data_IF_053419457411
#
_entry.id   IF_053419457411
#
_cell.length_a   1.000
_cell.length_b   1.000
_cell.length_c   1.000
_cell.angle_alpha   90.00
_cell.angle_beta   90.00
_cell.angle_gamma   90.00
#
_symmetry.space_group_name_H-M   'P 1'
#
loop_
_entity.id
_entity.type
_entity.pdbx_description
1 polymer ?
#
# COMPACT_ATOMS: atom_id res chain seq x y z
N UNK A 1 10.13 -16.45 -26.64
CA UNK A 1 8.81 -15.75 -26.79
C UNK A 1 9.06 -14.16 -25.57
N UNK A 2 8.40 -13.13 -26.31
CA UNK A 2 8.53 -11.84 -26.10
C UNK A 2 7.83 -11.99 -24.55
N UNK A 3 7.92 -10.85 -23.89
CA UNK A 3 7.19 -10.45 -22.49
C UNK A 3 6.03 -10.06 -23.02
N UNK A 4 5.22 -9.57 -22.60
CA UNK A 4 3.61 -8.70 -23.15
C UNK A 4 3.41 -7.99 -21.86
N UNK A 5 2.44 -6.69 -21.77
CA UNK A 5 1.70 -6.51 -21.19
C UNK A 5 0.17 -6.90 -20.60
N UNK A 6 -0.10 -7.41 -19.40
CA UNK A 6 -1.15 -7.87 -19.50
C UNK A 6 -2.25 -7.30 -18.32
N UNK A 7 -1.96 -6.24 -17.74
CA UNK A 7 -2.41 -5.45 -16.73
C UNK A 7 -1.59 -4.29 -16.56
N UNK A 8 -2.13 -2.58 -16.89
CA UNK A 8 -2.06 -1.35 -15.82
C UNK A 8 -2.97 -1.15 -14.61
N UNK A 9 -2.22 -0.75 -13.86
CA UNK A 9 -2.94 -0.11 -12.58
C UNK A 9 -2.18 0.69 -12.09
N UNK A 10 -2.52 1.90 -10.95
CA UNK A 10 -1.98 2.77 -9.83
C UNK A 10 -2.03 2.25 -8.76
N UNK A 11 -0.92 3.06 -8.28
CA UNK A 11 -0.76 2.73 -6.39
C UNK A 11 -0.19 3.75 -6.19
N UNK A 12 -1.14 4.42 -4.93
CA UNK A 12 -0.87 5.67 -4.21
C UNK A 12 -1.53 4.94 -2.81
N UNK A 13 -1.55 6.23 -2.17
CA UNK A 13 -1.67 6.12 -0.48
C UNK A 13 -1.55 7.99 0.10
N UNK A 14 -1.96 7.62 1.25
CA UNK A 14 -1.77 8.96 2.01
C UNK A 14 -2.33 10.01 1.56
N UNK A 15 -3.47 10.12 0.87
CA UNK A 15 -4.62 10.98 0.43
C UNK A 15 -4.71 12.03 1.45
N UNK A 16 -5.05 12.08 3.10
CA UNK A 16 -4.94 12.70 4.26
C UNK A 16 -5.89 14.25 4.05
N UNK A 17 -6.95 13.50 3.48
CA UNK A 17 -8.58 14.38 3.33
C UNK A 17 -8.63 15.01 4.70
N UNK A 18 -9.08 16.13 4.39
CA UNK A 18 -8.71 17.20 5.87
C UNK A 18 -7.73 17.89 6.11
N UNK A 19 -6.14 17.45 6.23
CA UNK A 19 -4.60 18.26 5.80
C UNK A 19 -4.88 19.42 4.47
N UNK A 20 -4.35 20.49 5.40
CA UNK A 20 -4.65 21.83 3.71
C UNK A 20 -4.08 21.37 3.11
N UNK A 21 -4.95 21.99 2.17
CA UNK A 21 -4.97 21.76 -0.09
C UNK A 21 -5.02 19.93 -0.05
N UNK A 22 -5.10 19.12 0.74
CA UNK A 22 -5.05 17.51 0.42
C UNK A 22 -5.87 17.02 -0.43
N UNK A 23 -6.79 17.74 -0.35
CA UNK A 23 -8.29 17.59 -0.96
C UNK A 23 -7.61 17.92 -2.77
N UNK A 24 -7.38 19.11 -3.18
CA UNK A 24 -7.25 19.48 -4.20
C UNK A 24 -5.89 18.71 -4.61
N UNK A 25 -5.23 18.28 -4.11
CA UNK A 25 -4.17 17.37 -4.65
C UNK A 25 -4.38 15.66 -5.15
N UNK A 26 -5.14 15.49 -4.07
CA UNK A 26 -5.32 14.13 -4.38
C UNK A 26 -6.30 14.02 -5.40
N UNK A 27 -7.32 15.07 -5.90
CA UNK A 27 -8.12 15.28 -7.25
C UNK A 27 -7.42 15.29 -8.50
N UNK A 28 -5.98 16.26 -8.40
CA UNK A 28 -5.58 16.19 -9.50
C UNK A 28 -4.54 14.85 -9.71
N UNK A 29 -3.94 14.02 -8.44
CA UNK A 29 -3.10 12.70 -8.87
C UNK A 29 -4.01 12.06 -9.15
N UNK A 30 -4.96 11.87 -8.57
CA UNK A 30 -6.42 10.96 -9.35
C UNK A 30 -6.55 10.62 -10.23
N UNK A 31 -6.80 12.27 -11.28
CA UNK A 31 -7.49 12.26 -12.58
C UNK A 31 -5.84 11.92 -13.55
N UNK A 32 -4.82 11.95 -13.11
CA UNK A 32 -3.91 11.25 -14.17
C UNK A 32 -3.58 9.78 -13.51
N UNK A 33 -3.76 9.50 -12.37
CA UNK A 33 -3.26 8.09 -12.11
C UNK A 33 -4.32 6.98 -12.87
N UNK A 34 -5.89 7.24 -13.26
CA UNK A 34 -6.75 6.69 -13.71
C UNK A 34 -6.75 6.16 -15.10
N UNK A 35 -6.03 7.47 -16.01
CA UNK A 35 -6.33 8.15 -17.66
C UNK A 35 -6.21 6.25 -18.15
N UNK A 36 -4.95 5.00 -17.80
CA UNK A 36 -4.81 4.11 -18.16
C UNK A 36 -4.57 3.46 -17.35
N UNK A 37 -5.35 3.04 -16.35
CA UNK A 37 -4.96 2.26 -15.16
C UNK A 37 -6.45 1.45 -14.70
N UNK A 38 -6.43 0.49 -15.21
CA UNK A 38 -7.79 -0.67 -14.60
C UNK A 38 -8.36 -0.58 -13.49
N UNK A 39 -7.53 -0.28 -12.68
CA UNK A 39 -8.03 0.02 -11.32
C UNK A 39 -6.58 0.60 -10.57
N UNK A 40 -7.14 1.30 -9.47
CA UNK A 40 -6.10 1.59 -8.40
C UNK A 40 -5.99 1.05 -7.07
N UNK A 41 -4.66 1.15 -6.37
CA UNK A 41 -4.62 0.45 -5.22
C UNK A 41 -4.07 1.59 -4.27
N UNK A 42 -5.26 1.96 -2.92
CA UNK A 42 -5.10 3.04 -2.15
C UNK A 42 -4.33 2.94 -0.97
N UNK A 43 -2.90 2.62 -0.28
CA UNK A 43 -2.39 2.76 0.97
C UNK A 43 -3.00 2.33 2.05
N UNK A 44 -4.08 3.28 2.27
CA UNK A 44 -4.37 3.88 3.50
C UNK A 44 -3.53 5.59 3.80
N UNK A 45 -4.19 5.40 5.34
CA UNK A 45 -4.44 7.36 5.13
C UNK A 45 -5.02 7.84 4.19
N UNK A 46 -6.43 7.91 3.69
CA UNK A 46 -7.44 8.29 3.32
C UNK A 46 -7.93 9.85 3.93
N UNK A 47 -7.83 9.77 5.42
CA UNK A 47 -8.00 10.78 6.11
C UNK A 47 -6.81 11.32 6.97
N UNK A 48 -6.68 12.64 6.74
CA UNK A 48 -5.58 13.55 8.04
C UNK A 48 -6.50 12.78 9.44
N UNK A 49 -5.76 12.64 10.38
CA UNK A 49 -6.62 12.54 11.99
C UNK A 49 -5.01 13.31 12.78
N UNK A 50 -4.19 14.05 12.31
CA UNK A 50 -3.18 14.81 13.31
C UNK A 50 -3.98 15.48 14.29
N UNK A 51 -4.58 16.23 13.73
CA UNK A 51 -5.55 16.83 15.16
C UNK A 51 -6.84 16.42 15.99
N UNK A 52 -6.38 15.36 15.89
CA UNK A 52 -7.38 14.00 16.77
C UNK A 52 -8.98 14.68 16.33
N UNK A 53 -9.34 14.72 15.31
CA UNK A 53 -10.39 15.46 15.19
C UNK A 53 -11.97 14.41 15.83
N UNK A 54 -12.92 14.98 16.22
CA UNK A 54 -14.15 13.87 16.11
C UNK A 54 -14.54 12.90 15.23
N UNK A 55 -15.26 11.77 15.75
CA UNK A 55 -15.69 10.91 15.00
C UNK A 55 -16.93 11.03 13.64
N UNK A 56 -17.51 12.09 14.71
CA UNK A 56 -18.46 12.49 13.13
C UNK A 56 -17.39 13.31 12.04
N UNK A 57 -16.29 13.84 12.33
CA UNK A 57 -15.34 14.60 11.02
C UNK A 57 -14.66 13.74 10.56
N UNK A 58 -14.10 13.00 11.08
CA UNK A 58 -13.73 11.40 10.78
C UNK A 58 -14.27 10.89 9.83
N UNK A 59 -15.83 10.64 10.19
CA UNK A 59 -16.41 9.76 8.95
C UNK A 59 -16.93 10.91 7.55
N UNK A 60 -17.38 12.20 8.23
CA UNK A 60 -16.93 13.09 7.38
C UNK A 60 -16.18 12.99 5.68
N UNK A 61 -14.89 13.27 6.57
CA UNK A 61 -13.47 13.20 5.81
C UNK A 61 -13.46 11.62 4.61
N UNK A 62 -13.59 10.99 5.18
CA UNK A 62 -13.61 9.29 4.31
C UNK A 62 -14.81 9.18 3.50
N UNK A 63 -16.01 9.67 4.25
CA UNK A 63 -16.96 9.85 2.86
C UNK A 63 -16.54 10.36 1.94
N UNK A 64 -15.61 11.94 2.25
CA UNK A 64 -15.76 12.43 1.26
C UNK A 64 -14.74 11.73 0.10
N UNK A 65 -13.69 11.55 0.84
CA UNK A 65 -12.28 10.39 -0.14
C UNK A 65 -12.70 9.40 -0.80
N UNK A 66 -14.01 9.09 -0.21
CA UNK A 66 -15.28 7.44 -0.86
C UNK A 66 -15.64 8.28 -2.59
N UNK A 67 -16.43 9.73 -1.81
CA UNK A 67 -17.09 10.36 -2.79
C UNK A 67 -16.00 10.82 -4.22
N UNK A 68 -14.95 11.38 -4.15
CA UNK A 68 -13.75 11.53 -4.73
C UNK A 68 -12.86 11.08 -5.13
N UNK A 69 -12.99 9.43 -4.59
CA UNK A 69 -12.17 8.37 -5.23
C UNK A 69 -13.07 7.73 -6.47
N UNK A 70 -15.26 7.92 -6.01
CA UNK A 70 -15.55 7.48 -7.26
C UNK A 70 -15.86 8.40 -8.18
N UNK A 71 -15.48 9.37 -8.23
CA UNK A 71 -15.89 10.21 -9.30
C UNK A 71 -14.64 10.40 -10.19
N UNK A 72 -13.81 9.45 -9.93
CA UNK A 72 -12.85 9.07 -10.78
C UNK A 72 -12.21 7.64 -11.82
N UNK A 73 -13.00 6.62 -10.88
CA UNK A 73 -12.56 5.29 -10.70
C UNK A 73 -14.14 4.55 -10.49
N UNK A 74 -14.33 3.34 -10.86
CA UNK A 74 -15.30 2.61 -10.49
C UNK A 74 -14.77 1.68 -9.78
N UNK A 75 -13.35 1.27 -9.99
CA UNK A 75 -12.56 -0.06 -9.52
C UNK A 75 -10.99 0.80 -8.58
N UNK A 76 -11.08 0.57 -7.32
CA UNK A 76 -10.24 1.17 -6.75
C UNK A 76 -9.93 -0.23 -5.47
N UNK A 77 -9.39 -0.58 -4.53
CA UNK A 77 -8.27 -1.17 -3.58
C UNK A 77 -8.36 -0.66 -2.43
N UNK A 78 -8.96 -0.79 -1.51
CA UNK A 78 -8.21 0.39 -0.52
C UNK A 78 -7.63 -1.01 0.99
N UNK A 79 -6.67 0.14 1.38
CA UNK A 79 -6.50 -0.68 2.77
C UNK A 79 -6.00 0.58 3.58
N UNK A 80 -6.45 -0.15 4.83
CA UNK A 80 -6.08 1.39 6.55
C UNK A 80 -4.50 1.62 6.32
N UNK A 81 -4.68 2.97 7.24
CA UNK A 81 -3.49 3.57 7.57
C UNK A 81 -3.83 3.67 9.43
N UNK A 82 -2.74 4.40 8.99
CA UNK A 82 -2.81 5.02 10.82
C UNK A 82 -3.41 6.26 11.30
N UNK A 83 -3.60 6.71 10.37
CA UNK A 83 -4.48 7.67 10.73
C UNK A 83 -6.38 7.81 10.46
N UNK A 84 -6.40 6.26 9.37
CA UNK A 84 -7.59 6.23 9.56
C UNK A 84 -7.69 4.85 10.78
N UNK A 85 -7.14 4.90 11.38
CA UNK A 85 -7.56 4.15 13.11
C UNK A 85 -8.54 5.24 14.16
N UNK A 86 -9.47 4.76 14.86
CA UNK A 86 -10.31 5.74 15.84
C UNK A 86 -9.39 4.46 17.00
N UNK A 87 -9.46 5.45 18.16
CA UNK A 87 -8.93 5.10 19.59
C UNK A 87 -10.16 4.07 19.76
N UNK A 88 -9.35 2.80 20.15
CA UNK A 88 -10.15 1.36 20.30
C UNK A 88 -10.61 1.38 22.11
N UNK A 89 -11.97 2.08 22.20
CA UNK A 89 -12.70 2.26 23.16
C UNK A 89 -14.14 2.95 23.15
N UNK A 90 -15.09 2.20 22.21
CA UNK A 90 -16.13 2.85 21.71
C UNK A 90 -16.30 3.33 20.49
N UNK A 91 -15.35 3.71 19.26
CA UNK A 91 -15.45 3.54 18.16
C UNK A 91 -16.69 2.70 17.54
N UNK A 92 -17.68 3.61 17.11
CA UNK A 92 -19.23 2.54 16.54
C UNK A 92 -19.04 2.11 15.56
N UNK A 93 -19.95 1.37 15.38
CA UNK A 93 -19.82 0.05 13.90
C UNK A 93 -19.96 0.80 12.65
N UNK A 94 -20.20 2.01 12.52
CA UNK A 94 -20.79 2.98 11.39
C UNK A 94 -19.45 3.13 10.92
N UNK A 95 -18.05 3.25 11.28
CA UNK A 95 -16.95 3.45 10.64
C UNK A 95 -16.63 1.90 10.22
N UNK A 96 -16.82 0.92 10.38
CA UNK A 96 -16.61 -0.27 9.81
C UNK A 96 -17.74 -0.51 8.77
N UNK A 97 -18.85 0.25 9.05
CA UNK A 97 -19.61 -0.24 8.17
C UNK A 97 -19.22 1.08 7.00
N UNK A 98 -18.66 1.94 6.83
CA UNK A 98 -18.13 2.90 6.12
C UNK A 98 -17.12 2.59 5.71
N UNK A 99 -16.15 1.96 6.37
CA UNK A 99 -14.62 1.69 5.68
C UNK A 99 -14.49 -0.14 5.49
N UNK A 100 -15.67 -0.65 5.19
CA UNK A 100 -15.76 -2.39 5.21
C UNK A 100 -14.64 -3.36 6.24
N UNK A 101 -15.32 -4.23 6.02
CA UNK A 101 -15.10 -5.41 7.31
C UNK A 101 -13.70 -5.91 6.32
N UNK A 102 -13.06 -5.56 5.30
CA UNK A 102 -12.00 -6.06 5.00
C UNK A 102 -10.81 -5.30 4.45
N UNK A 103 -10.09 -5.21 5.61
CA UNK A 103 -8.32 -4.89 5.29
C UNK A 103 -7.87 -6.05 5.59
N UNK A 104 -8.26 -7.18 5.07
CA UNK A 104 -7.27 -8.07 5.28
C UNK A 104 -8.18 -9.40 3.87
N UNK A 105 -7.57 -9.18 2.97
CA UNK A 105 -7.84 -9.70 1.82
C UNK A 105 -7.07 -10.19 0.47
N UNK A 106 -7.53 -11.05 -0.09
CA UNK A 106 -7.21 -11.45 -1.20
C UNK A 106 -8.08 -11.77 -2.36
N UNK A 107 -7.63 -10.56 -3.81
CA UNK A 107 -8.31 -10.46 -4.63
C UNK A 107 -7.49 -10.53 -5.59
N UNK A 108 -8.50 -11.40 -6.98
CA UNK A 108 -7.86 -11.79 -8.23
C UNK A 108 -7.50 -10.80 -8.79
N UNK A 109 -6.24 -10.40 -9.92
CA UNK A 109 -6.25 -9.32 -10.60
C UNK A 109 -7.16 -9.84 -12.31
N UNK A 110 -7.61 -8.79 -12.51
CA UNK A 110 -8.31 -9.38 -13.73
C UNK A 110 -7.36 -9.76 -15.10
N UNK A 111 -7.39 -11.53 -15.67
CA UNK A 111 -7.32 -11.98 -16.88
C UNK A 111 -5.72 -12.09 -16.71
N UNK A 112 -5.21 -13.18 -15.14
CA UNK A 112 -3.70 -12.96 -14.50
C UNK A 112 -4.16 -14.11 -13.52
N UNK A 113 -2.91 -14.82 -13.47
CA UNK A 113 -2.86 -15.54 -12.09
C UNK A 113 -2.07 -14.94 -10.98
N UNK A 114 -1.77 -13.84 -11.00
CA UNK A 114 -1.37 -12.54 -9.85
C UNK A 114 -2.93 -12.27 -9.23
N UNK A 115 -2.30 -12.11 -7.76
CA UNK A 115 -3.39 -12.09 -7.00
C UNK A 115 -2.72 -10.84 -6.24
N UNK A 116 -3.72 -9.77 -5.23
CA UNK A 116 -3.82 -8.24 -4.60
C UNK A 116 -4.16 -9.25 -3.31
N UNK A 117 -3.08 -9.01 -2.38
CA UNK A 117 -2.77 -9.47 -1.14
C UNK A 117 -2.67 -7.91 -0.03
N UNK A 118 -3.67 -7.55 0.62
CA UNK A 118 -4.06 -6.54 0.91
C UNK A 118 -4.48 -6.93 2.76
N UNK A 119 -3.17 -6.36 3.51
CA UNK A 119 -2.73 -6.62 4.85
C UNK A 119 -2.76 -5.71 5.85
N UNK A 120 -3.54 -5.65 7.00
CA UNK A 120 -3.64 -4.72 8.10
C UNK A 120 -2.23 -4.46 8.79
N UNK A 121 -1.76 -3.66 8.76
CA UNK A 121 -0.76 -3.31 9.90
C UNK A 121 -0.77 -1.92 10.08
N UNK A 122 -1.58 -1.43 10.16
CA UNK A 122 -2.18 0.25 10.65
C UNK A 122 -1.35 0.87 11.69
N UNK A 123 -1.32 0.29 12.91
CA UNK A 123 -0.83 -0.02 14.15
C UNK A 123 0.71 -0.24 14.40
N UNK A 124 2.01 -0.14 13.22
CA UNK A 124 2.87 -0.49 12.89
C UNK A 124 3.37 -2.44 13.14
N UNK A 125 1.96 -3.14 13.21
CA UNK A 125 2.14 -4.44 13.40
C UNK A 125 1.19 -5.08 12.74
N UNK A 126 1.63 -6.61 11.87
CA UNK A 126 0.39 -7.18 11.02
C UNK A 126 -0.89 -7.24 11.96
N UNK A 127 -2.19 -7.59 12.00
CA UNK A 127 -2.77 -8.34 12.26
C UNK A 127 -2.62 -9.80 12.52
N UNK A 128 -3.88 -10.64 13.40
CA UNK A 128 -3.28 -11.44 13.06
C UNK A 128 -4.42 -12.14 11.99
N UNK A 129 -5.69 -11.94 11.57
CA UNK A 129 -5.64 -11.86 10.34
C UNK A 129 -5.05 -12.14 9.19
N UNK A 130 -4.18 -11.14 9.35
CA UNK A 130 -3.35 -10.99 8.20
C UNK A 130 -2.20 -12.07 8.13
N UNK A 131 -1.57 -12.47 9.39
CA UNK A 131 -0.65 -13.20 9.79
C UNK A 131 -1.55 -14.95 9.27
N UNK A 132 -2.74 -14.87 9.58
CA UNK A 132 -3.33 -16.15 8.77
C UNK A 132 -3.37 -16.04 7.77
N UNK A 133 -4.03 -15.41 7.10
CA UNK A 133 -4.00 -15.18 5.25
C UNK A 133 -3.01 -15.76 4.44
N UNK A 134 -1.61 -14.45 5.26
CA UNK A 134 -0.66 -14.72 4.51
C UNK A 134 -0.12 -17.10 4.57
N UNK A 135 -0.04 -17.12 5.79
CA UNK A 135 0.17 -18.64 5.99
C UNK A 135 -0.80 -19.63 4.66
N UNK A 136 -1.78 -19.14 4.52
CA UNK A 136 -3.08 -19.78 3.65
C UNK A 136 -2.68 -19.40 2.43
N UNK A 137 -1.94 -18.66 1.57
CA UNK A 137 -1.92 -18.50 -0.19
C UNK A 137 -1.41 -19.37 -0.75
N UNK A 138 -2.30 -19.54 -1.93
CA UNK A 138 -1.97 -20.92 -2.32
C UNK A 138 -0.67 -20.75 -3.33
N UNK A 139 -0.10 -21.70 -3.04
CA UNK A 139 1.06 -22.13 -4.30
C UNK A 139 1.69 -21.68 -5.77
N UNK A 140 0.42 -21.99 -6.56
CA UNK A 140 -0.03 -21.96 -7.86
C UNK A 140 0.16 -20.73 -8.00
N UNK A 141 -0.32 -19.73 -7.17
CA UNK A 141 -0.35 -17.90 -7.87
C UNK A 141 0.56 -17.31 -7.76
N UNK A 142 0.10 -16.03 -7.89
CA UNK A 142 1.59 -14.99 -8.00
C UNK A 142 0.77 -13.57 -6.96
N UNK A 143 1.54 -12.72 -6.25
CA UNK A 143 1.04 -12.26 -5.18
C UNK A 143 2.12 -10.97 -5.61
N UNK A 144 0.87 -9.71 -4.96
CA UNK A 144 1.27 -8.30 -4.80
C UNK A 144 1.05 -8.12 -3.50
N UNK A 145 1.74 -7.76 -2.69
CA UNK A 145 1.24 -7.40 -1.31
C UNK A 145 0.88 -5.84 -1.16
N UNK A 146 0.10 -5.87 -0.80
CA UNK A 146 0.23 -4.15 -0.14
C UNK A 146 -0.68 -3.97 1.37
N UNK A 147 0.10 -3.43 1.91
CA UNK A 147 -0.02 -3.10 3.58
C UNK A 147 0.52 -1.26 3.93
N UNK A 148 0.04 -0.58 5.10
CA UNK A 148 0.41 0.45 5.42
C UNK A 148 2.08 1.15 5.52
N UNK A 149 2.08 0.35 6.74
CA UNK A 149 3.73 0.53 6.73
C UNK A 149 4.73 -0.65 6.54
N UNK A 150 5.74 0.51 5.83
CA UNK A 150 6.98 -0.13 5.36
C UNK A 150 7.94 -1.37 6.57
N UNK A 151 7.93 -2.30 5.98
CA UNK A 151 9.00 -2.72 6.39
C UNK A 151 10.08 -2.47 6.79
N UNK A 152 10.87 -3.07 8.22
CA UNK A 152 11.96 -2.75 8.77
C UNK A 152 13.05 -4.10 7.75
N UNK A 153 14.10 -3.60 6.95
CA UNK A 153 14.92 -4.32 6.87
C UNK A 153 16.21 -3.88 5.13
N UNK A 154 17.01 -4.73 5.15
CA UNK A 154 17.64 -4.06 4.05
C UNK A 154 18.38 -2.97 4.06
N UNK A 155 18.45 -2.67 2.83
CA UNK A 155 18.93 -0.92 2.03
C UNK A 155 17.32 0.05 2.12
N UNK A 156 16.32 -0.47 2.72
CA UNK A 156 15.47 0.54 2.41
C UNK A 156 15.23 1.52 3.93
N UNK A 157 15.87 1.31 4.76
CA UNK A 157 15.78 1.98 6.26
C UNK A 157 16.70 2.87 6.26
N UNK A 158 16.90 3.82 6.84
CA UNK A 158 17.92 4.94 7.02
C UNK A 158 18.46 4.92 8.22
N UNK A 159 19.78 4.47 7.94
CA UNK A 159 20.70 4.51 9.48
C UNK A 159 20.74 6.09 10.13
N UNK A 160 20.64 6.05 11.38
CA UNK A 160 20.64 7.33 11.88
C UNK A 160 21.91 8.63 11.68
N UNK A 161 22.46 7.79 11.06
CA UNK A 161 23.89 8.58 10.62
C UNK A 161 23.85 9.52 9.03
N UNK A 162 22.97 9.18 8.55
CA UNK A 162 23.21 10.09 6.90
C UNK A 162 21.76 10.05 6.24
N UNK A 163 21.28 11.42 6.42
CA UNK A 163 19.88 11.83 5.37
C UNK A 163 20.65 10.91 3.82
N UNK A 164 19.49 10.05 3.55
CA UNK A 164 19.49 9.27 2.05
C UNK A 164 17.64 9.72 2.29
N UNK A 165 17.73 9.98 0.40
CA UNK A 165 16.86 10.46 -0.07
C UNK A 165 16.36 9.42 -0.53
N UNK A 166 16.90 8.31 -0.90
CA UNK A 166 16.07 6.90 -1.31
C UNK A 166 15.54 5.73 -0.22
N UNK A 167 15.65 6.67 1.04
CA UNK A 167 15.78 5.71 2.37
C UNK A 167 14.75 6.27 3.10
N UNK A 168 14.01 5.52 3.63
CA UNK A 168 12.88 5.62 4.74
C UNK A 168 13.52 6.28 6.00
N UNK A 169 13.12 7.28 7.38
CA UNK A 169 13.18 7.49 8.34
C UNK A 169 13.03 5.99 9.24
N UNK A 170 13.81 5.50 10.05
CA UNK A 170 13.28 4.72 10.76
C UNK A 170 12.08 4.60 11.66
N UNK A 171 11.28 5.60 12.05
CA UNK A 171 10.43 6.05 13.03
C UNK A 171 9.30 5.75 11.65
N UNK A 172 9.22 5.71 10.69
CA UNK A 172 8.39 5.26 9.24
C UNK A 172 8.68 4.07 8.81
N UNK A 173 9.27 3.17 9.69
CA UNK A 173 8.81 1.66 9.74
C UNK A 173 8.52 0.85 10.86
N UNK A 174 8.14 -0.31 10.26
CA UNK A 174 7.90 -0.76 11.42
C UNK A 174 9.09 -1.72 12.13
N UNK A 175 9.10 -2.06 13.31
CA UNK A 175 10.24 -2.88 14.28
C UNK A 175 10.92 -4.10 13.11
N UNK A 176 11.82 -4.43 13.16
CA UNK A 176 12.56 -5.44 12.90
C UNK A 176 11.84 -6.43 13.17
N UNK A 177 11.18 -6.86 14.76
CA UNK A 177 10.37 -7.90 15.39
C UNK A 177 8.83 -8.32 14.56
N UNK A 178 8.12 -6.88 14.61
CA UNK A 178 7.29 -7.09 14.11
C UNK A 178 7.43 -7.72 12.19
N UNK A 179 8.22 -6.70 11.47
CA UNK A 179 8.69 -7.33 10.07
C UNK A 179 9.44 -8.99 10.10
N UNK A 180 9.75 -9.38 11.05
CA UNK A 180 10.11 -10.68 11.43
C UNK A 180 8.93 -11.72 11.15
N UNK A 181 7.77 -11.05 12.32
CA UNK A 181 6.72 -11.94 12.07
C UNK A 181 6.16 -12.14 11.07
N UNK A 182 6.40 -11.46 9.99
CA UNK A 182 5.69 -11.41 8.32
C UNK A 182 6.71 -12.87 7.94
N UNK A 183 7.49 -12.05 7.78
CA UNK A 183 8.58 -13.11 6.92
C UNK A 183 8.48 -15.11 7.89
N UNK A 184 8.21 -14.71 9.27
CA UNK A 184 7.54 -16.28 9.93
C UNK A 184 6.51 -16.74 9.41
N UNK A 185 5.32 -16.01 9.18
CA UNK A 185 4.06 -16.55 8.19
C UNK A 185 4.45 -16.76 7.50
N UNK A 186 5.65 -15.89 6.33
CA UNK A 186 5.68 -16.75 4.43
C UNK A 186 6.62 -17.89 5.00
N UNK A 187 7.63 -17.94 5.99
CA UNK A 187 8.44 -19.12 6.04
C UNK A 187 7.15 -20.31 6.22
N UNK A 188 6.25 -19.99 7.15
CA UNK A 188 5.23 -21.38 7.12
C UNK A 188 4.13 -21.19 6.14
N UNK A 189 4.00 -20.64 5.22
CA UNK A 189 3.53 -20.69 3.84
C UNK A 189 4.43 -21.75 3.07
N UNK A 190 3.64 -22.63 2.15
CA UNK A 190 3.83 -23.03 1.21
C UNK A 190 4.07 -22.12 -0.10
N UNK A 191 4.43 -21.07 0.06
CA UNK A 191 4.15 -19.72 -0.84
C UNK A 191 5.85 -19.90 -1.89
N UNK A 192 6.20 -20.20 -2.96
CA UNK A 192 7.39 -20.28 -3.62
C UNK A 192 7.71 -18.74 -3.76
N UNK A 193 9.25 -18.49 -3.08
CA UNK A 193 9.65 -16.72 -3.20
C UNK A 193 9.18 -16.27 -4.36
N UNK A 194 9.73 -17.05 -5.37
CA UNK A 194 9.58 -16.38 -6.84
C UNK A 194 8.29 -15.93 -7.24
N UNK A 195 7.00 -16.24 -6.23
CA UNK A 195 5.63 -16.07 -6.48
C UNK A 195 5.18 -14.40 -5.92
N UNK A 196 6.36 -13.84 -5.01
CA UNK A 196 6.02 -12.51 -4.87
C UNK A 196 6.49 -11.73 -5.52
N UNK A 197 5.84 -10.86 -6.29
CA UNK A 197 6.43 -10.50 -7.43
C UNK A 197 6.77 -9.09 -7.08
N UNK A 198 5.91 -8.36 -6.20
CA UNK A 198 5.96 -6.83 -5.16
C UNK A 198 5.33 -6.90 -3.47
N UNK A 199 5.98 -6.02 -2.70
CA UNK A 199 5.52 -5.18 -1.76
C UNK A 199 5.16 -3.92 -1.88
N UNK A 200 4.16 -3.31 -1.97
CA UNK A 200 3.84 -1.82 -1.81
C UNK A 200 3.31 -1.60 -0.17
N UNK A 201 4.45 -0.25 -0.17
CA UNK A 201 3.57 0.51 1.48
C UNK A 201 3.67 1.89 1.25
N UNK A 202 3.02 2.39 2.14
CA UNK A 202 2.86 3.92 2.05
C UNK A 202 3.21 5.16 3.15
N UNK A 203 2.90 5.14 4.39
CA UNK A 203 3.08 5.48 5.48
C UNK A 203 4.65 6.73 5.69
N UNK A 204 5.56 6.51 4.81
CA UNK A 204 6.43 7.31 5.17
C UNK A 204 6.70 8.51 4.28
N UNK A 205 5.87 8.82 3.66
CA UNK A 205 5.58 9.74 2.51
C UNK A 205 6.52 9.90 1.76
N UNK A 206 7.51 9.16 1.24
CA UNK A 206 8.26 9.17 0.32
C UNK A 206 8.09 7.63 -0.74
N UNK A 207 8.31 8.48 -2.34
CA UNK A 207 8.75 7.83 -2.97
C UNK A 207 10.15 6.94 -3.07
N UNK A 208 9.92 5.44 -2.66
CA UNK A 208 11.22 4.58 -2.76
C UNK A 208 11.25 3.48 -3.95
N UNK A 209 11.85 2.94 -4.73
CA UNK A 209 11.80 1.62 -5.37
C UNK A 209 13.61 1.65 -4.82
N UNK A 210 13.29 -0.21 -4.48
CA UNK A 210 14.35 -0.58 -3.93
C UNK A 210 14.10 -2.45 -4.30
N UNK A 211 15.38 -2.94 -4.10
CA UNK A 211 15.10 -4.36 -4.25
C UNK A 211 15.72 -4.66 -2.52
N UNK A 212 15.73 -5.73 -1.90
CA UNK A 212 15.16 -5.92 0.05
C UNK A 212 15.80 -7.12 -0.09
N UNK A 213 16.63 -7.49 0.79
CA UNK A 213 16.92 -8.43 1.27
C UNK A 213 16.05 -8.39 2.70
N UNK A 214 15.57 -9.57 2.78
CA UNK A 214 14.61 -9.75 4.67
C UNK A 214 14.94 -11.01 4.81
N UNK A 215 14.76 -11.13 6.39
CA UNK A 215 15.09 -12.45 7.28
C UNK A 215 14.04 -13.71 6.25
N UNK A 216 14.85 -14.67 6.85
CA UNK A 216 14.43 -15.80 6.91
C UNK A 216 14.40 -16.30 5.27
N UNK A 217 15.70 -16.23 4.42
CA UNK A 217 16.18 -16.12 2.82
C UNK A 217 15.31 -15.16 1.79
N UNK A 218 14.64 -14.46 2.26
CA UNK A 218 13.94 -13.50 1.36
C UNK A 218 14.55 -12.42 0.55
N UNK A 219 15.38 -12.80 -0.43
CA UNK A 219 16.33 -11.98 -0.85
C UNK A 219 15.92 -11.40 -2.12
N UNK A 220 16.09 -10.17 -2.82
CA UNK A 220 15.81 -9.39 -3.74
C UNK A 220 14.32 -9.60 -4.24
N UNK A 221 13.52 -9.08 -2.92
CA UNK A 221 11.76 -8.82 -3.03
C UNK A 221 11.94 -7.51 -3.35
N UNK A 222 11.28 -7.35 -4.38
CA UNK A 222 11.00 -5.50 -4.92
C UNK A 222 9.82 -4.97 -4.51
N UNK A 223 10.80 -3.86 -3.36
CA UNK A 223 9.79 -3.43 -2.55
C UNK A 223 9.68 -1.75 -3.02
N UNK A 224 8.30 -1.14 -2.69
CA UNK A 224 8.02 -0.01 -2.76
C UNK A 224 7.38 0.70 -1.91
N UNK A 225 7.67 1.79 -1.71
CA UNK A 225 7.38 2.66 -0.74
C UNK A 225 6.49 3.94 -1.51
N UNK A 226 5.29 3.84 -1.52
CA UNK A 226 4.53 4.60 -2.64
C UNK A 226 4.27 5.80 -1.96
N UNK A 227 4.90 7.25 -2.10
CA UNK A 227 4.56 8.56 -1.51
C UNK A 227 3.01 9.03 -1.47
N UNK A 228 3.17 10.33 -0.94
CA UNK A 228 1.64 10.61 -0.72
C UNK A 228 1.08 11.25 -1.83
N UNK A 229 0.05 10.95 -2.15
CA UNK A 229 -1.16 11.30 -2.83
C UNK A 229 -1.77 12.55 -2.43
N UNK A 230 -1.67 13.00 -1.22
CA UNK A 230 -2.29 14.22 -0.45
C UNK A 230 -1.16 15.03 -0.61
N UNK A 231 -1.48 16.33 -0.16
CA UNK A 231 -0.58 17.75 0.53
C UNK A 231 0.69 17.18 1.99
N UNK A 232 -0.07 16.56 2.60
CA UNK A 232 0.36 16.21 3.73
C UNK A 232 1.67 15.49 3.51
N UNK A 233 3.02 16.09 4.56
CA UNK A 233 4.34 16.25 4.33
C UNK A 233 5.04 15.54 3.05
N UNK A 234 4.63 15.90 1.98
CA UNK A 234 5.62 15.26 0.75
C UNK A 234 6.00 16.18 0.04
N UNK A 235 7.12 16.32 -0.31
CA UNK A 235 7.61 17.80 -1.05
C UNK A 235 6.91 17.10 -2.82
N UNK A 236 6.84 16.19 -3.32
CA UNK A 236 6.62 15.29 -4.78
C UNK A 236 5.08 14.62 -4.87
N UNK A 237 3.56 14.95 -4.48
CA UNK A 237 2.48 14.07 -4.68
C UNK A 237 2.84 13.38 -5.52
N UNK A 238 2.46 12.21 -5.65
CA UNK A 238 2.22 11.56 -7.55
C UNK A 238 1.79 9.64 -6.81
N UNK A 239 2.25 8.80 -7.98
CA UNK A 239 1.73 7.68 -7.72
C UNK A 239 2.53 6.88 -8.12
N UNK A 240 2.82 5.26 -7.55
CA UNK A 240 3.36 4.27 -9.08
C UNK A 240 2.17 3.93 -9.97
N UNK A 241 2.67 4.11 -11.34
CA UNK A 241 2.26 3.12 -12.23
C UNK A 241 3.07 1.69 -12.66
N UNK A 242 1.97 0.92 -12.16
CA UNK A 242 2.45 -0.39 -12.03
C UNK A 242 1.62 -1.27 -13.85
N UNK A 243 3.02 -2.29 -13.86
CA UNK A 243 2.53 -2.89 -15.47
C UNK A 243 3.33 -4.82 -15.32
N UNK A 244 2.24 -5.13 -14.83
CA UNK A 244 2.04 -6.67 -14.85
C UNK A 244 2.43 -7.30 -16.71
N UNK A 245 3.56 -7.94 -16.00
CA UNK A 245 3.98 -8.41 -17.72
C UNK A 245 3.44 -10.31 -17.60
N UNK A 246 3.66 -10.76 -18.76
CA UNK A 246 3.89 -12.13 -18.86
C UNK A 246 4.74 -13.10 -19.97
N UNK A 247 5.41 -13.40 -19.14
CA UNK A 247 6.65 -14.16 -20.61
C UNK A 247 6.25 -15.71 -20.01
N UNK A 248 5.63 -16.23 -21.21
CA UNK A 248 5.23 -17.94 -20.57
C UNK A 248 4.16 -17.79 -19.29
N UNK A 249 4.54 -18.87 -19.05
CA UNK A 249 3.62 -19.07 -17.43
C UNK A 249 4.22 -18.04 -16.26
N UNK A 250 5.14 -17.28 -16.46
CA UNK A 250 5.85 -16.50 -15.60
C UNK A 250 5.30 -15.11 -15.44
N UNK A 251 5.01 -14.52 -14.22
CA UNK A 251 4.53 -12.97 -14.00
C UNK A 251 5.62 -12.36 -13.46
N UNK A 252 6.19 -10.76 -14.48
CA UNK A 252 6.72 -10.65 -13.82
C UNK A 252 5.95 -9.07 -13.67
N UNK A 253 6.70 -7.90 -12.97
CA UNK A 253 6.46 -6.59 -12.78
C UNK A 253 7.08 -5.43 -12.60
N UNK A 254 6.81 -4.44 -13.63
CA UNK A 254 7.43 -3.30 -13.95
C UNK A 254 6.80 -2.42 -13.06
N UNK A 255 7.81 -0.91 -12.33
CA UNK A 255 6.91 0.13 -11.79
C UNK A 255 7.92 1.17 -12.04
N UNK A 256 7.02 2.70 -12.21
CA UNK A 256 6.97 3.67 -12.85
C UNK A 256 6.65 5.20 -11.79
N UNK A 257 7.59 5.75 -11.17
CA UNK A 257 6.60 6.28 -10.24
C UNK A 257 6.54 7.74 -11.12
N UNK A 258 5.29 8.39 -11.50
CA UNK A 258 4.66 9.38 -11.91
C UNK A 258 4.61 10.53 -10.75
N UNK A 259 5.65 11.58 -10.86
CA UNK A 259 4.82 12.36 -10.29
C UNK A 259 3.85 13.24 -10.53
N UNK A 260 3.26 13.88 -9.87
CA UNK A 260 2.26 15.29 -10.32
C UNK A 260 2.66 16.05 -11.21
N UNK A 261 2.14 16.49 -12.30
CA UNK A 261 3.02 17.52 -13.19
C UNK A 261 2.18 19.23 -12.75
N UNK A 262 2.75 19.87 -12.90
CA UNK A 262 2.29 21.48 -11.93
C UNK A 262 1.48 21.46 -12.99
#
# INVERSE_FOLDING_TARGET
MGAFLVVQFSVLGDSHIGASGSETIYRKVLKQAVRNSKFIIHGGDAIDSTTNPGEQEKIRRFQLFKTITKEYTGTYYYNIGNHDLFPYQGASDLFREHVANDFVSVVNLPGTQVKLVRLNNARGRFSLPSLSLVRMLHPSDYYIFDFHWPLYGGNLVQSFTNFDTDKIPQSHAMTREATQEFFNALRLSTLPRSHILAIFTHHAHKFVKKTCNFPNGYSNIKNFVCGCAGAHACPRPGYYQVFITRAGQNYDLFVQHIPLTR
#
